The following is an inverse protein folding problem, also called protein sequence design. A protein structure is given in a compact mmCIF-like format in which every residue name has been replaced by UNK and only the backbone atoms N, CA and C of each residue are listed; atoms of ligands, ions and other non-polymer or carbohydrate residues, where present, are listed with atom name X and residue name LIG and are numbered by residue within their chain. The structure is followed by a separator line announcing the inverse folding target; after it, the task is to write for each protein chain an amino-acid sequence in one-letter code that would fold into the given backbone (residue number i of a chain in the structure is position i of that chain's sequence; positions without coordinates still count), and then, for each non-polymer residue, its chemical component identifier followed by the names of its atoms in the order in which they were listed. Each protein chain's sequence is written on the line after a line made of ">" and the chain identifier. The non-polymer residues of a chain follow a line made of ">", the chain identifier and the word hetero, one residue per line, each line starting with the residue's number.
data_IF_348960398438
#
_entry.id   IF_348960398438
#
_cell.length_a   1.000
_cell.length_b   1.000
_cell.length_c   1.000
_cell.angle_alpha   90.00
_cell.angle_beta   90.00
_cell.angle_gamma   90.00
#
_symmetry.space_group_name_H-M   'P 1'
#
loop_
_entity.id
_entity.type
_entity.pdbx_description
1 polymer ?
#
# COMPACT_ATOMS: atom_id res chain seq x y z
N UNK A 1 11.16 -32.27 58.11
CA UNK A 1 9.89 -32.21 58.28
C UNK A 1 9.65 -30.83 58.49
N UNK A 2 8.82 -29.55 57.23
CA UNK A 2 8.22 -28.64 57.59
C UNK A 2 9.62 -26.88 58.39
N UNK A 3 9.98 -26.66 57.49
CA UNK A 3 8.90 -25.15 57.30
C UNK A 3 10.34 -23.94 58.52
N UNK A 4 9.31 -22.86 58.45
CA UNK A 4 9.37 -22.15 59.26
C UNK A 4 11.14 -20.50 58.85
N UNK A 5 11.05 -19.34 59.18
CA UNK A 5 11.26 -18.35 58.59
C UNK A 5 12.29 -17.41 59.24
N UNK A 6 13.11 -16.75 57.92
CA UNK A 6 13.91 -15.58 58.27
C UNK A 6 15.17 -15.52 59.59
N UNK A 7 16.11 -15.05 59.63
CA UNK A 7 17.16 -13.56 59.98
C UNK A 7 18.40 -13.73 58.99
N UNK A 8 19.52 -12.68 59.04
CA UNK A 8 19.30 -11.42 59.28
C UNK A 8 20.39 -10.56 59.19
N UNK A 9 20.13 -9.50 58.94
CA UNK A 9 21.44 -8.29 58.10
C UNK A 9 22.81 -8.67 57.19
N UNK A 10 23.50 -7.82 57.11
CA UNK A 10 23.78 -6.74 57.50
C UNK A 10 25.22 -5.75 56.05
N UNK A 11 25.64 -4.61 55.81
CA UNK A 11 24.60 -3.19 56.31
C UNK A 11 25.45 -2.03 55.88
N UNK A 12 24.89 -1.28 55.04
CA UNK A 12 25.81 0.09 55.31
C UNK A 12 26.60 -0.12 53.37
N UNK A 13 26.64 1.14 52.67
CA UNK A 13 26.62 2.39 52.67
C UNK A 13 26.68 3.16 50.89
N UNK A 14 26.27 4.29 50.82
CA UNK A 14 25.31 5.78 51.67
C UNK A 14 25.22 6.32 49.98
N UNK A 15 23.70 6.88 49.90
CA UNK A 15 23.35 7.99 50.61
C UNK A 15 24.02 9.37 50.64
N UNK A 16 23.54 10.17 49.02
CA UNK A 16 23.51 11.82 49.49
C UNK A 16 22.16 12.21 49.23
N UNK A 17 21.57 12.81 50.23
CA UNK A 17 20.35 13.42 49.70
C UNK A 17 20.28 14.89 50.61
N UNK A 18 19.54 16.15 50.07
CA UNK A 18 19.31 17.56 50.72
C UNK A 18 18.13 17.78 50.23
N UNK A 19 17.35 18.25 51.40
CA UNK A 19 16.13 18.35 50.96
C UNK A 19 15.88 20.18 50.54
N UNK A 20 14.24 20.66 50.12
CA UNK A 20 13.81 21.96 49.93
C UNK A 20 13.69 22.63 51.35
N UNK A 21 13.55 24.20 51.02
CA UNK A 21 12.91 24.54 51.79
C UNK A 21 12.41 25.91 51.22
N UNK A 22 11.15 26.74 51.50
CA UNK A 22 10.62 27.84 51.12
C UNK A 22 10.50 28.75 51.80
N UNK A 23 10.83 30.02 51.04
CA UNK A 23 9.65 31.42 52.06
C UNK A 23 9.36 32.34 50.62
N UNK A 24 8.62 33.24 51.08
CA UNK A 24 7.64 33.85 50.40
C UNK A 24 8.15 35.50 50.63
N UNK A 25 8.05 36.12 49.06
CA UNK A 25 8.41 37.94 48.78
C UNK A 25 7.07 38.17 48.17
N UNK A 26 6.64 39.74 48.24
CA UNK A 26 6.11 39.69 47.53
C UNK A 26 6.85 41.26 46.63
N UNK A 27 6.48 41.28 45.42
CA UNK A 27 6.48 42.64 44.67
C UNK A 27 6.09 42.97 42.98
N UNK A 28 5.36 43.96 42.97
CA UNK A 28 4.84 44.52 42.11
C UNK A 28 5.13 45.28 40.99
N UNK A 29 5.82 45.12 39.95
CA UNK A 29 5.71 45.92 39.00
C UNK A 29 5.77 45.99 37.98
N UNK A 30 4.18 46.79 37.29
CA UNK A 30 4.19 46.58 35.74
C UNK A 30 5.28 48.02 35.50
N UNK A 31 5.90 47.26 33.76
CA UNK A 31 6.66 48.15 33.38
C UNK A 31 6.48 47.67 31.34
N UNK A 32 5.61 48.22 31.06
CA UNK A 32 5.24 48.36 29.49
C UNK A 32 6.22 49.21 29.02
N UNK A 33 7.00 48.33 28.02
CA UNK A 33 7.31 49.02 26.92
C UNK A 33 7.06 48.01 25.91
N UNK A 34 6.81 49.40 24.67
CA UNK A 34 6.54 49.01 23.52
C UNK A 34 7.28 49.23 22.38
N UNK A 35 8.23 47.51 22.42
CA UNK A 35 9.25 47.72 21.16
C UNK A 35 8.47 46.97 20.07
N UNK A 36 9.00 48.07 19.20
CA UNK A 36 8.21 47.99 17.81
C UNK A 36 9.52 47.01 17.39
N UNK A 37 9.32 45.74 17.20
CA UNK A 37 10.64 44.71 16.12
C UNK A 37 9.93 44.27 14.96
N UNK A 38 10.17 45.12 13.90
CA UNK A 38 10.04 44.60 12.79
C UNK A 38 11.20 43.40 12.22
N UNK A 39 10.36 42.05 12.65
CA UNK A 39 10.33 40.69 11.76
C UNK A 39 10.55 40.64 10.04
N UNK A 40 11.61 40.91 9.99
CA UNK A 40 11.84 40.87 8.43
C UNK A 40 11.67 39.46 8.34
N UNK A 41 10.96 39.07 7.71
CA UNK A 41 10.22 37.43 7.64
C UNK A 41 11.35 37.23 6.22
N UNK A 42 12.38 36.36 6.34
CA UNK A 42 12.64 35.57 5.05
C UNK A 42 12.20 34.56 5.07
N UNK A 43 11.64 34.79 4.06
CA UNK A 43 10.36 32.89 3.74
C UNK A 43 11.71 32.51 3.04
N UNK A 44 12.47 31.38 3.81
CA UNK A 44 12.92 30.26 3.22
C UNK A 44 12.24 29.00 2.33
N UNK A 45 11.53 29.46 1.32
CA UNK A 45 10.92 28.49 0.61
C UNK A 45 11.84 26.63 0.54
N UNK A 46 11.38 26.12 0.93
CA UNK A 46 11.95 24.81 0.76
C UNK A 46 12.32 24.47 -0.66
N UNK A 47 13.83 24.35 -0.81
CA UNK A 47 13.62 23.85 -1.93
C UNK A 47 13.10 22.36 -2.51
N UNK A 48 11.89 22.22 -3.50
CA UNK A 48 11.39 21.41 -4.07
C UNK A 48 12.57 20.22 -4.31
N UNK A 49 12.14 19.15 -4.04
CA UNK A 49 12.84 18.21 -4.81
C UNK A 49 12.43 18.01 -5.94
N UNK A 50 13.11 17.59 -7.21
CA UNK A 50 12.48 17.13 -8.36
C UNK A 50 12.13 15.72 -8.19
N UNK A 51 10.66 15.24 -8.87
CA UNK A 51 9.94 14.63 -8.57
C UNK A 51 10.91 12.74 -9.23
N UNK A 52 10.99 12.06 -8.39
CA UNK A 52 10.78 10.59 -8.26
C UNK A 52 10.65 10.21 -9.29
N UNK A 53 9.64 10.06 -9.94
CA UNK A 53 8.84 9.91 -11.34
C UNK A 53 8.23 10.66 -12.31
N UNK A 54 9.05 11.37 -13.29
CA UNK A 54 8.62 12.03 -14.00
C UNK A 54 7.58 11.78 -14.81
N UNK A 55 6.19 12.38 -14.57
CA UNK A 55 4.60 11.87 -15.18
C UNK A 55 4.01 10.91 -14.24
N UNK A 56 3.94 10.62 -13.33
CA UNK A 56 2.78 9.71 -12.33
C UNK A 56 2.59 10.21 -11.08
N UNK A 57 1.61 9.53 -10.49
CA UNK A 57 0.81 10.03 -9.35
C UNK A 57 2.31 10.38 -7.79
N UNK A 58 1.92 11.46 -7.44
CA UNK A 58 2.80 11.92 -6.34
C UNK A 58 2.74 10.87 -5.64
N UNK A 59 4.29 9.93 -4.92
CA UNK A 59 4.10 8.87 -4.17
C UNK A 59 4.36 9.71 -2.87
N UNK A 60 3.07 9.43 -2.08
CA UNK A 60 2.27 10.45 -0.66
C UNK A 60 3.59 9.92 0.03
N UNK A 61 4.33 10.45 0.62
CA UNK A 61 5.80 10.12 1.25
C UNK A 61 6.53 10.76 2.19
N UNK A 62 6.91 12.45 2.30
CA UNK A 62 7.01 13.78 2.56
C UNK A 62 6.39 14.70 3.36
N UNK A 63 5.79 14.72 4.62
CA UNK A 63 5.28 15.19 4.95
C UNK A 63 5.55 15.48 6.41
N UNK A 64 5.74 16.55 7.26
CA UNK A 64 6.22 16.36 8.31
C UNK A 64 4.50 16.52 9.11
N UNK A 65 4.69 15.83 10.60
CA UNK A 65 2.60 15.10 10.76
C UNK A 65 2.34 16.79 11.13
N UNK A 66 1.48 16.57 10.74
CA UNK A 66 0.06 17.97 10.98
C UNK A 66 -0.48 17.23 12.48
N UNK A 67 -0.40 18.15 13.35
CA UNK A 67 -1.15 17.66 14.68
C UNK A 67 -2.47 17.10 14.47
N UNK A 68 -3.21 16.35 15.34
CA UNK A 68 -4.63 16.05 14.80
C UNK A 68 -5.93 17.06 14.99
N UNK A 69 -6.41 17.48 13.76
CA UNK A 69 -7.53 18.71 14.32
C UNK A 69 -8.27 17.72 15.40
N UNK A 70 -8.66 18.11 16.21
CA UNK A 70 -10.12 17.44 17.36
C UNK A 70 -11.29 17.87 16.82
N UNK A 71 -11.52 18.12 15.96
CA UNK A 71 -13.37 18.62 15.07
C UNK A 71 -13.95 16.75 14.66
N UNK A 72 -14.94 16.70 15.27
CA UNK A 72 -15.62 15.58 14.84
C UNK A 72 -16.09 15.70 13.42
N UNK A 73 -15.36 15.24 12.32
CA UNK A 73 -16.08 15.39 10.85
C UNK A 73 -17.03 14.49 10.51
N UNK A 74 -18.30 14.89 11.39
CA UNK A 74 -19.77 14.50 10.63
C UNK A 74 -19.49 14.77 8.95
N UNK A 75 -19.15 14.53 8.09
CA UNK A 75 -19.60 13.99 6.98
C UNK A 75 -20.72 13.28 6.84
N UNK A 76 -21.65 13.86 6.17
CA UNK A 76 -23.23 13.53 5.88
C UNK A 76 -22.97 12.07 4.89
N UNK A 77 -23.94 11.23 5.38
CA UNK A 77 -23.98 10.48 4.99
C UNK A 77 -25.02 10.27 3.68
N UNK A 78 -24.47 9.89 2.06
CA UNK A 78 -25.24 10.16 1.26
C UNK A 78 -26.76 9.27 1.25
N UNK A 79 -27.31 9.57 1.90
CA UNK A 79 -28.63 8.76 2.18
C UNK A 79 -29.64 9.09 0.84
N UNK A 80 -29.14 9.09 0.21
CA UNK A 80 -30.14 9.78 -1.47
C UNK A 80 -30.41 8.52 -2.20
N UNK A 81 -31.75 7.90 -2.26
CA UNK A 81 -32.13 6.20 -3.20
C UNK A 81 -30.95 6.32 -4.24
N UNK A 82 -30.32 4.65 -4.03
CA UNK A 82 -29.52 4.60 -5.27
C UNK A 82 -30.58 5.21 -6.80
N UNK A 83 -29.97 5.12 -7.74
CA UNK A 83 -30.82 4.74 -9.46
C UNK A 83 -31.21 3.25 -9.17
N UNK A 84 -32.54 2.83 -10.40
CA UNK A 84 -32.67 1.56 -10.53
C UNK A 84 -31.76 0.67 -10.89
N UNK A 85 -31.21 -0.18 -10.46
CA UNK A 85 -30.58 -1.22 -11.24
C UNK A 85 -31.36 -1.68 -12.75
N UNK A 86 -30.39 -2.23 -13.58
CA UNK A 86 -30.39 -2.21 -14.63
C UNK A 86 -29.43 -3.89 -14.61
N UNK A 87 -29.19 -4.72 -13.66
CA UNK A 87 -28.42 -5.78 -13.20
C UNK A 87 -29.39 -6.32 -12.24
N UNK A 88 -28.82 -8.00 -12.24
CA UNK A 88 -28.63 -8.74 -11.18
C UNK A 88 -28.16 -8.34 -10.07
N UNK A 89 -27.80 -8.79 -9.10
CA UNK A 89 -26.69 -8.53 -7.61
C UNK A 89 -25.53 -8.89 -8.12
N UNK A 90 -24.63 -7.97 -8.19
CA UNK A 90 -23.03 -8.47 -9.01
C UNK A 90 -22.43 -8.94 -7.10
N UNK A 91 -21.09 -9.66 -7.30
CA UNK A 91 -20.49 -9.63 -6.98
C UNK A 91 -19.40 -8.35 -5.96
N UNK A 92 -19.17 -8.30 -5.35
CA UNK A 92 -17.84 -6.93 -5.01
C UNK A 92 -16.71 -7.50 -4.06
N UNK A 93 -15.60 -6.76 -4.70
CA UNK A 93 -13.99 -6.96 -4.19
C UNK A 93 -13.37 -5.81 -3.88
N UNK A 94 -13.24 -5.22 -2.68
CA UNK A 94 -13.49 -6.01 -1.23
C UNK A 94 -14.46 -6.50 -0.99
N UNK A 95 -14.65 -7.52 -0.34
CA UNK A 95 -15.78 -8.35 0.36
C UNK A 95 -16.10 -7.52 1.64
N UNK A 96 -16.70 -7.61 2.41
CA UNK A 96 -17.65 -7.38 3.56
C UNK A 96 -16.66 -7.63 4.73
N UNK A 97 -16.40 -6.84 5.29
CA UNK A 97 -15.54 -6.89 6.89
C UNK A 97 -14.15 -7.20 6.18
N UNK A 98 -13.20 -7.06 4.70
CA UNK A 98 -11.52 -7.17 4.41
C UNK A 98 -10.82 -5.93 5.33
N UNK A 99 -9.75 -5.98 5.31
CA UNK A 99 -9.01 -5.05 5.25
C UNK A 99 -7.89 -4.87 4.34
N UNK A 100 -8.17 -3.82 3.75
CA UNK A 100 -7.01 -4.10 2.08
C UNK A 100 -5.59 -2.51 2.05
N UNK A 101 -4.63 -3.32 1.50
CA UNK A 101 -3.71 -1.99 1.28
C UNK A 101 -4.44 -0.69 0.28
N UNK A 102 -3.17 0.11 0.41
CA UNK A 102 -3.56 1.20 -0.10
C UNK A 102 -4.04 1.62 -2.06
N UNK A 103 -3.89 0.43 -2.69
CA UNK A 103 -3.72 0.00 -4.08
C UNK A 103 -4.81 -0.83 -4.38
N UNK A 104 -5.86 -0.71 -3.48
CA UNK A 104 -7.11 -1.67 -3.88
C UNK A 104 -7.98 -1.17 -4.08
N UNK A 105 -8.46 -1.05 -6.08
CA UNK A 105 -9.66 -1.04 -6.47
C UNK A 105 -10.59 -1.49 -5.62
N UNK A 106 -11.68 -0.68 -5.70
CA UNK A 106 -13.05 -1.72 -6.13
C UNK A 106 -13.43 -2.38 -6.83
N UNK A 107 -14.18 -3.51 -7.05
CA UNK A 107 -14.39 -3.53 -8.46
C UNK A 107 -15.80 -4.46 -8.38
N UNK A 108 -16.41 -4.44 -9.11
CA UNK A 108 -18.23 -4.39 -9.32
C UNK A 108 -18.38 -5.42 -10.25
N UNK A 109 -18.20 -7.10 -10.34
CA UNK A 109 -18.51 -7.64 -11.02
C UNK A 109 -20.00 -8.46 -11.16
N UNK A 110 -20.39 -8.02 -12.84
CA UNK A 110 -21.82 -8.24 -13.21
C UNK A 110 -21.66 -9.74 -14.01
N UNK A 111 -22.89 -10.72 -13.49
CA UNK A 111 -23.18 -12.05 -14.37
C UNK A 111 -23.31 -11.88 -15.34
N UNK A 112 -24.48 -11.06 -15.89
CA UNK A 112 -24.51 -10.89 -17.64
C UNK A 112 -23.97 -9.38 -18.18
N UNK A 113 -23.49 -8.93 -19.29
CA UNK A 113 -23.33 -8.11 -19.99
C UNK A 113 -23.84 -6.31 -19.70
N UNK A 114 -23.54 -5.53 -19.19
CA UNK A 114 -24.20 -4.31 -19.18
C UNK A 114 -24.02 -3.14 -20.45
N UNK A 115 -25.16 -3.20 -21.37
CA UNK A 115 -25.45 -2.87 -22.07
C UNK A 115 -25.52 -0.79 -21.60
N UNK A 116 -26.34 -0.38 -21.06
CA UNK A 116 -26.68 0.37 -20.91
C UNK A 116 -25.80 0.33 -19.34
N UNK A 117 -24.78 1.41 -19.36
CA UNK A 117 -23.95 1.39 -18.48
C UNK A 117 -23.88 2.54 -17.41
N UNK A 118 -24.92 3.44 -18.19
CA UNK A 118 -25.04 4.93 -17.56
C UNK A 118 -26.18 4.47 -16.62
N UNK A 119 -26.84 3.47 -16.70
CA UNK A 119 -27.97 3.13 -15.69
C UNK A 119 -27.37 2.56 -14.70
N UNK A 120 -26.28 1.17 -15.26
CA UNK A 120 -25.53 0.73 -14.12
C UNK A 120 -24.64 1.57 -12.89
N UNK A 121 -24.12 2.59 -13.08
CA UNK A 121 -23.12 3.73 -12.73
C UNK A 121 -24.12 4.52 -11.91
N UNK A 122 -25.50 4.76 -11.93
CA UNK A 122 -26.45 5.54 -11.30
C UNK A 122 -27.06 4.36 -10.20
N UNK A 123 -26.63 3.58 -10.35
CA UNK A 123 -27.14 2.34 -9.52
C UNK A 123 -25.83 1.53 -8.57
N UNK A 124 -24.95 2.05 -8.34
CA UNK A 124 -23.74 2.35 -7.45
C UNK A 124 -23.45 3.62 -6.81
N UNK A 125 -23.13 3.09 -5.55
CA UNK A 125 -22.31 4.36 -4.94
C UNK A 125 -21.53 3.66 -3.75
N UNK A 126 -20.12 4.62 -3.88
CA UNK A 126 -18.66 4.45 -3.40
C UNK A 126 -18.68 5.62 -2.06
N UNK A 127 -19.15 5.54 -0.86
CA UNK A 127 -19.08 6.32 0.24
C UNK A 127 -17.65 5.77 0.67
N UNK A 128 -16.78 6.93 1.39
CA UNK A 128 -15.23 7.24 1.99
C UNK A 128 -15.72 7.93 3.31
N UNK A 129 -14.82 7.73 4.09
CA UNK A 129 -14.73 8.11 5.65
C UNK A 129 -13.21 8.01 5.66
N UNK A 130 -12.24 9.45 5.86
CA UNK A 130 -12.69 10.28 5.56
C UNK A 130 -13.48 10.53 3.65
N UNK A 131 -13.65 11.71 3.51
CA UNK A 131 -14.21 11.80 1.93
C UNK A 131 -13.08 11.67 0.98
N UNK A 132 -12.87 10.60 0.06
CA UNK A 132 -12.12 10.84 -0.57
C UNK A 132 -12.69 10.72 -2.01
N UNK A 133 -11.82 11.37 -3.33
CA UNK A 133 -12.33 11.59 -4.44
C UNK A 133 -12.24 10.48 -6.09
N UNK A 134 -13.17 9.86 -6.28
CA UNK A 134 -12.27 8.50 -7.35
C UNK A 134 -13.93 8.86 -8.40
N UNK A 135 -13.62 7.85 -9.03
CA UNK A 135 -14.25 7.57 -10.31
C UNK A 135 -14.38 6.34 -10.71
N UNK A 136 -15.57 6.12 -11.46
CA UNK A 136 -15.94 4.72 -12.35
C UNK A 136 -15.22 4.37 -13.18
N UNK A 137 -14.48 3.76 -13.98
CA UNK A 137 -14.39 3.04 -14.74
C UNK A 137 -14.16 1.50 -15.41
N UNK A 138 -15.04 1.43 -16.74
CA UNK A 138 -15.23 -0.97 -17.09
C UNK A 138 -14.38 -1.04 -17.55
N UNK A 139 -13.99 -2.17 -17.18
CA UNK A 139 -13.09 -3.37 -17.91
C UNK A 139 -13.80 -4.27 -18.58
N UNK A 140 -13.71 -4.04 -19.65
CA UNK A 140 -14.92 -4.68 -20.53
C UNK A 140 -16.60 -4.60 -20.75
N UNK A 141 -17.41 -5.99 -20.75
CA UNK A 141 -18.39 -5.21 -20.25
C UNK A 141 -19.34 -5.89 -19.38
N UNK A 142 -18.47 -6.48 -18.15
CA UNK A 142 -18.95 -7.52 -17.21
C UNK A 142 -18.78 -7.04 -15.92
N UNK A 143 -17.37 -5.74 -16.24
CA UNK A 143 -16.83 -5.41 -14.84
C UNK A 143 -16.93 -3.78 -14.85
N UNK A 144 -16.72 -3.05 -13.69
CA UNK A 144 -16.92 -1.76 -13.69
C UNK A 144 -15.94 -1.97 -12.22
N UNK A 145 -15.12 -0.80 -11.88
CA UNK A 145 -14.31 -0.32 -11.01
C UNK A 145 -14.04 0.95 -10.23
N UNK A 146 -13.59 0.84 -9.03
CA UNK A 146 -13.59 2.43 -8.81
C UNK A 146 -12.19 2.85 -7.94
N UNK A 147 -11.50 3.76 -8.26
CA UNK A 147 -10.26 4.25 -7.94
C UNK A 147 -10.56 5.58 -6.99
N UNK A 148 -9.60 6.20 -6.20
CA UNK A 148 -9.19 7.23 -6.45
C UNK A 148 -8.23 7.27 -7.59
N UNK A 149 -7.82 9.16 -7.54
CA UNK A 149 -6.96 9.39 -8.26
C UNK A 149 -5.27 8.90 -8.24
N UNK A 150 -5.35 8.58 -6.89
CA UNK A 150 -3.58 7.94 -6.49
C UNK A 150 -4.40 7.65 -5.09
N UNK A 151 -3.22 6.18 -4.32
CA UNK A 151 -3.60 5.57 -3.57
C UNK A 151 -4.29 6.36 -2.56
N UNK A 152 -4.88 5.18 -2.00
CA UNK A 152 -5.97 5.78 -0.59
C UNK A 152 -5.15 5.78 0.85
N UNK A 153 -6.18 6.79 1.48
CA UNK A 153 -5.41 7.39 2.54
C UNK A 153 -5.43 6.19 3.48
N UNK A 154 -4.45 5.86 4.54
CA UNK A 154 -4.27 4.81 5.30
C UNK A 154 -5.86 4.99 6.55
N UNK A 155 -6.36 3.78 6.75
CA UNK A 155 -7.27 3.96 7.84
C UNK A 155 -8.83 4.85 7.39
N UNK A 156 -8.63 4.98 5.65
CA UNK A 156 -9.98 5.12 5.48
C UNK A 156 -11.40 3.75 5.35
N UNK A 157 -12.24 4.31 5.86
CA UNK A 157 -13.55 3.06 5.68
C UNK A 157 -14.03 3.68 4.40
N UNK A 158 -14.36 2.34 3.92
CA UNK A 158 -15.55 2.06 2.52
C UNK A 158 -16.48 1.56 2.34
N UNK A 159 -17.38 2.29 2.37
CA UNK A 159 -18.88 1.81 2.23
C UNK A 159 -19.09 1.57 0.51
N UNK A 160 -19.45 0.36 -0.27
CA UNK A 160 -19.99 0.26 -1.45
C UNK A 160 -21.42 -0.38 -1.44
N UNK A 161 -22.32 0.45 -2.46
CA UNK A 161 -23.68 -0.29 -2.53
C UNK A 161 -23.18 -0.21 -4.16
N UNK A 162 -24.05 -0.89 -4.42
CA UNK A 162 -24.68 -1.72 -5.88
C UNK A 162 -25.46 -2.30 -6.03
N UNK A 163 -26.47 -1.48 -6.28
CA UNK A 163 -28.20 -2.15 -6.75
C UNK A 163 -28.50 -2.77 -5.62
N UNK A 164 -28.47 -4.21 -5.07
CA UNK A 164 -28.88 -4.90 -3.91
C UNK A 164 -27.69 -5.76 -2.77
N UNK A 165 -26.47 -5.37 -3.62
CA UNK A 165 -25.22 -5.80 -2.80
C UNK A 165 -24.37 -4.65 -2.42
N UNK A 166 -23.75 -4.78 -0.95
CA UNK A 166 -23.28 -3.94 -0.18
C UNK A 166 -22.23 -4.31 0.22
N UNK A 167 -20.82 -4.25 0.64
CA UNK A 167 -19.73 -4.56 0.94
C UNK A 167 -19.18 -3.07 1.99
N UNK A 168 -18.50 -3.19 3.45
CA UNK A 168 -18.11 -2.30 3.90
C UNK A 168 -16.76 -2.90 4.39
N UNK A 169 -15.40 -1.89 3.90
CA UNK A 169 -14.15 -2.41 4.06
C UNK A 169 -13.30 -1.19 4.46
N UNK A 170 -12.24 -1.48 5.10
CA UNK A 170 -11.49 -0.44 5.97
C UNK A 170 -9.85 -0.66 4.56
N UNK A 171 -9.27 0.40 4.61
CA UNK A 171 -7.56 0.47 3.96
C UNK A 171 -7.36 0.63 5.16
N UNK A 172 -5.83 -0.56 5.13
CA UNK A 172 -5.28 -0.66 6.16
C UNK A 172 -3.91 0.27 6.30
N UNK A 173 -2.87 0.07 6.79
CA UNK A 173 -1.66 0.99 7.25
C UNK A 173 -1.23 1.12 5.71
N UNK A 174 -0.22 2.09 5.25
CA UNK A 174 0.30 2.46 4.16
C UNK A 174 1.69 2.06 3.74
N UNK A 175 0.86 0.20 3.53
CA UNK A 175 2.08 -0.96 3.10
C UNK A 175 2.54 -0.98 1.71
N UNK A 176 4.07 -0.68 1.41
CA UNK A 176 4.21 -0.08 0.25
C UNK A 176 5.60 -0.60 -0.18
N UNK A 177 5.73 -1.52 -1.37
CA UNK A 177 6.81 -1.92 -1.97
C UNK A 177 7.75 -1.33 -3.39
N UNK A 178 8.80 -0.82 -2.95
CA UNK A 178 9.23 -0.33 -4.57
C UNK A 178 10.24 -1.10 -4.72
N UNK A 179 10.19 -1.30 -5.83
CA UNK A 179 11.55 -2.63 -6.98
C UNK A 179 11.83 -1.85 -7.64
N UNK A 180 13.36 -1.23 -7.50
CA UNK A 180 13.98 0.13 -8.63
C UNK A 180 15.43 -1.08 -9.44
N UNK A 181 14.99 -1.40 -10.63
CA UNK A 181 15.91 -1.63 -11.14
C UNK A 181 17.43 -0.89 -11.22
N UNK A 182 17.29 0.06 -11.10
CA UNK A 182 18.86 1.16 -10.60
C UNK A 182 19.81 0.32 -9.45
N UNK A 183 19.03 -0.34 -8.71
CA UNK A 183 19.67 -1.32 -7.04
C UNK A 183 19.50 -2.66 -7.22
N UNK A 184 18.83 -3.09 -7.83
CA UNK A 184 18.04 -4.08 -8.00
C UNK A 184 17.62 -4.40 -6.94
N UNK A 185 17.57 -3.63 -5.75
CA UNK A 185 16.56 -3.72 -4.59
C UNK A 185 14.89 -3.54 -4.44
N UNK A 186 13.98 -4.58 -3.79
CA UNK A 186 12.55 -4.20 -3.04
C UNK A 186 13.09 -3.71 -2.04
N UNK A 187 12.71 -2.32 -1.69
CA UNK A 187 12.62 -1.87 -0.38
C UNK A 187 11.10 -1.72 0.13
N UNK A 188 10.81 -2.33 0.95
CA UNK A 188 9.15 -2.22 1.63
C UNK A 188 9.08 -0.86 2.93
N UNK A 189 8.09 0.03 2.74
CA UNK A 189 8.09 0.79 3.61
C UNK A 189 6.52 0.58 4.22
N UNK A 190 6.15 0.91 5.95
CA UNK A 190 5.08 0.72 6.34
C UNK A 190 4.97 2.45 6.82
N UNK A 191 3.88 2.88 6.46
CA UNK A 191 3.73 4.17 7.09
C UNK A 191 4.40 5.40 6.45
N UNK A 192 5.68 5.10 5.99
CA UNK A 192 6.61 6.25 5.13
C UNK A 192 8.10 5.34 5.78
N UNK A 193 8.22 4.27 6.94
CA UNK A 193 9.59 3.69 7.62
C UNK A 193 9.79 2.52 6.70
N UNK A 194 10.90 2.36 6.49
CA UNK A 194 11.93 1.00 5.79
C UNK A 194 11.69 0.33 6.70
N UNK A 195 10.94 -0.86 6.63
CA UNK A 195 11.07 -2.29 7.07
C UNK A 195 11.56 -3.43 6.86
N UNK A 196 11.86 -3.23 5.63
CA UNK A 196 12.40 -4.24 4.84
C UNK A 196 13.35 -3.91 3.58
N UNK A 197 14.19 -4.75 3.07
CA UNK A 197 15.13 -4.32 1.95
C UNK A 197 15.19 -5.45 1.58
N UNK A 198 15.18 -6.00 -0.04
CA UNK A 198 15.40 -7.35 -0.24
C UNK A 198 16.19 -7.12 -1.89
N UNK A 199 17.54 -8.15 -1.73
CA UNK A 199 17.91 -8.37 -2.86
C UNK A 199 17.27 -8.62 -4.11
N UNK A 200 16.78 -7.97 -4.88
CA UNK A 200 16.11 -8.97 -6.24
C UNK A 200 16.92 -9.44 -7.97
N UNK A 201 16.29 -9.86 -8.24
CA UNK A 201 16.62 -10.17 -10.03
C UNK A 201 14.99 -10.28 -10.37
N UNK A 202 15.27 -9.34 -11.20
CA UNK A 202 14.07 -9.34 -12.58
C UNK A 202 13.91 -9.94 -13.57
N UNK A 203 13.00 -9.20 -14.70
CA UNK A 203 12.99 -10.05 -15.92
C UNK A 203 14.26 -9.77 -16.79
N UNK A 204 14.61 -10.69 -17.27
CA UNK A 204 16.12 -10.83 -18.34
C UNK A 204 15.94 -9.52 -19.57
N UNK A 205 16.73 -9.06 -19.88
CA UNK A 205 16.90 -7.57 -21.04
C UNK A 205 16.07 -8.33 -22.46
N UNK A 206 15.66 -9.85 -22.60
CA UNK A 206 14.76 -10.41 -23.40
C UNK A 206 13.13 -10.86 -23.16
N UNK A 207 13.45 -10.76 -21.70
CA UNK A 207 11.98 -10.85 -21.18
C UNK A 207 11.82 -10.15 -19.91
N UNK A 208 11.84 -8.46 -19.88
CA UNK A 208 11.90 -7.70 -19.09
C UNK A 208 10.67 -6.99 -17.94
N UNK A 209 10.62 -7.12 -17.15
CA UNK A 209 9.55 -7.06 -16.13
C UNK A 209 9.50 -5.60 -16.54
N UNK A 210 7.62 -5.10 -16.73
CA UNK A 210 7.70 -3.92 -17.34
C UNK A 210 7.61 -3.04 -16.06
N UNK A 211 7.55 -1.47 -15.88
CA UNK A 211 7.57 -0.58 -14.92
C UNK A 211 5.94 -0.04 -15.02
N UNK A 212 5.74 -0.15 -13.39
CA UNK A 212 4.56 0.46 -12.88
C UNK A 212 3.92 0.22 -11.83
N UNK A 213 2.49 0.31 -11.46
CA UNK A 213 1.93 -0.10 -9.54
C UNK A 213 1.03 -1.25 -10.39
N UNK A 214 1.88 -2.28 -9.54
CA UNK A 214 0.85 -3.70 -9.32
C UNK A 214 0.41 -3.65 -8.06
N UNK A 215 -0.52 -4.21 -8.01
CA UNK A 215 -1.57 -4.90 -6.44
C UNK A 215 -1.35 -6.14 -6.30
N UNK A 216 -1.38 -6.69 -4.86
CA UNK A 216 -0.61 -7.62 -4.08
C UNK A 216 -2.15 -8.54 -4.48
N UNK A 217 -2.37 -9.65 -5.05
CA UNK A 217 -3.48 -10.48 -5.47
C UNK A 217 -3.46 -11.69 -4.84
N UNK A 218 -3.24 -12.46 -5.33
CA UNK A 218 -3.31 -14.03 -4.36
C UNK A 218 -2.00 -14.74 -3.90
N UNK A 219 -2.02 -15.24 -2.63
CA UNK A 219 -0.77 -16.21 -2.40
C UNK A 219 -1.03 -17.11 -1.96
N UNK A 220 0.10 -18.05 -2.66
CA UNK A 220 0.50 -18.92 -2.78
C UNK A 220 1.86 -19.52 -1.90
N UNK A 221 1.45 -20.51 -0.76
CA UNK A 221 2.57 -21.09 -0.01
C UNK A 221 3.45 -21.76 -0.63
N UNK A 222 2.89 -22.91 -2.01
CA UNK A 222 3.44 -23.41 -3.28
C UNK A 222 3.42 -23.28 -4.18
N UNK A 223 3.17 -23.35 -5.58
CA UNK A 223 3.30 -23.57 -6.86
C UNK A 223 3.97 -23.68 -8.16
N UNK A 224 3.43 -24.71 -9.27
CA UNK A 224 4.08 -24.87 -10.43
C UNK A 224 3.20 -23.26 -11.37
N UNK A 225 4.76 -22.65 -11.45
CA UNK A 225 4.16 -21.69 -12.57
C UNK A 225 4.46 -22.26 -14.04
N UNK A 226 2.98 -22.19 -14.78
CA UNK A 226 3.38 -22.79 -15.85
C UNK A 226 2.95 -21.76 -16.57
N UNK A 227 4.04 -21.16 -17.92
CA UNK A 227 3.74 -20.42 -18.77
C UNK A 227 2.86 -20.38 -19.54
N UNK A 228 2.57 -21.80 -20.22
CA UNK A 228 0.81 -21.72 -20.74
C UNK A 228 -0.39 -21.13 -19.91
N UNK A 229 -0.32 -20.98 -18.75
CA UNK A 229 -1.78 -20.58 -18.13
C UNK A 229 -2.21 -18.85 -18.27
N UNK A 230 -0.60 -18.74 -19.32
CA UNK A 230 -0.56 -16.95 -19.28
C UNK A 230 -0.15 -16.56 -20.97
N UNK A 231 -0.42 -17.62 -21.03
CA UNK A 231 -0.32 -17.65 -22.93
C UNK A 231 1.05 -18.40 -23.81
N UNK A 232 1.80 -18.52 -23.09
CA UNK A 232 3.00 -18.88 -23.83
C UNK A 232 3.84 -20.25 -23.37
N UNK A 233 3.64 -20.76 -24.85
CA UNK A 233 3.85 -22.01 -24.69
C UNK A 233 5.11 -22.62 -23.90
N UNK A 234 4.70 -24.33 -22.58
CA UNK A 234 5.64 -24.29 -22.22
C UNK A 234 6.93 -25.02 -22.67
N UNK A 235 6.48 -25.43 -24.53
CA UNK A 235 7.79 -25.98 -25.33
C UNK A 235 8.22 -24.65 -26.05
N UNK A 236 7.58 -23.21 -26.11
CA UNK A 236 8.61 -21.92 -26.77
C UNK A 236 9.76 -21.72 -26.69
N UNK A 237 10.34 -20.95 -26.57
CA UNK A 237 11.74 -20.24 -26.34
C UNK A 237 11.78 -19.54 -25.15
N UNK A 238 10.81 -18.96 -24.39
CA UNK A 238 10.48 -18.52 -23.73
C UNK A 238 9.53 -19.25 -22.59
N UNK A 239 9.14 -20.25 -23.29
CA UNK A 239 8.31 -21.17 -21.83
C UNK A 239 9.03 -21.58 -20.43
N UNK A 240 8.24 -21.79 -19.90
CA UNK A 240 8.57 -22.09 -18.38
C UNK A 240 7.63 -23.04 -17.73
N UNK A 241 8.62 -24.12 -16.89
CA UNK A 241 7.14 -24.66 -15.63
C UNK A 241 8.27 -25.11 -14.70
N UNK A 242 8.04 -23.87 -13.90
CA UNK A 242 9.02 -24.21 -12.47
C UNK A 242 7.95 -24.22 -11.37
N UNK A 243 8.48 -25.64 -10.00
CA UNK A 243 7.91 -25.33 -8.65
C UNK A 243 8.49 -24.12 -7.81
N UNK A 244 8.29 -23.46 -7.49
CA UNK A 244 8.14 -22.58 -6.69
C UNK A 244 7.69 -21.96 -4.98
N UNK A 245 8.11 -21.46 -4.29
CA UNK A 245 7.32 -21.56 -3.52
C UNK A 245 7.13 -19.56 -2.63
N UNK A 246 6.08 -20.17 -2.00
CA UNK A 246 5.96 -18.18 -1.45
C UNK A 246 5.70 -17.06 -2.07
N UNK A 247 5.21 -17.52 -3.26
CA UNK A 247 3.97 -16.85 -4.46
C UNK A 247 3.02 -15.67 -4.51
N UNK A 248 3.61 -14.26 -4.56
CA UNK A 248 2.83 -13.44 -4.41
C UNK A 248 2.55 -12.90 -5.16
N UNK A 249 1.19 -12.97 -6.08
CA UNK A 249 0.77 -12.66 -7.54
C UNK A 249 0.46 -10.78 -7.35
N UNK A 250 1.43 -10.22 -8.26
CA UNK A 250 0.97 -8.62 -8.52
C UNK A 250 0.59 -8.46 -9.88
N UNK A 251 0.30 -9.69 -11.19
CA UNK A 251 -0.41 -9.36 -12.31
C UNK A 251 -0.75 -10.32 -12.39
N UNK A 252 -1.91 -9.90 -13.63
CA UNK A 252 -2.71 -11.33 -13.96
C UNK A 252 -1.75 -12.24 -15.38
N UNK A 253 -0.88 -11.18 -15.75
CA UNK A 253 -0.24 -11.80 -17.26
C UNK A 253 0.93 -12.73 -16.36
N UNK A 254 1.00 -12.56 -14.60
CA UNK A 254 1.95 -13.72 -14.38
C UNK A 254 2.93 -13.26 -13.75
N UNK A 255 3.36 -11.76 -13.14
CA UNK A 255 4.11 -11.65 -12.55
C UNK A 255 3.74 -11.61 -11.54
N UNK A 256 4.54 -12.33 -10.72
CA UNK A 256 4.88 -12.44 -9.05
C UNK A 256 6.24 -11.89 -8.32
N UNK A 257 6.13 -11.86 -6.64
CA UNK A 257 7.18 -12.13 -5.94
C UNK A 257 7.43 -13.31 -5.84
N UNK A 258 8.64 -14.08 -5.57
CA UNK A 258 8.56 -15.31 -5.17
C UNK A 258 10.01 -15.76 -4.37
N UNK A 259 10.39 -16.82 -3.76
CA UNK A 259 11.65 -17.29 -3.70
C UNK A 259 11.60 -18.36 -4.66
N UNK A 260 13.48 -17.66 -4.73
CA UNK A 260 14.39 -18.19 -6.14
C UNK A 260 15.68 -18.53 -5.48
N UNK A 261 15.73 -19.82 -4.87
CA UNK A 261 16.89 -20.30 -4.53
C UNK A 261 18.08 -20.47 -5.26
N UNK A 262 17.88 -20.48 -6.70
CA UNK A 262 18.63 -20.94 -7.27
C UNK A 262 19.59 -20.02 -8.21
N UNK A 263 18.61 -17.98 -7.95
CA UNK A 263 19.06 -16.89 -8.44
C UNK A 263 19.84 -16.29 -7.42
N UNK A 264 20.02 -16.55 -6.25
CA UNK A 264 20.36 -15.82 -5.05
C UNK A 264 21.77 -15.51 -5.06
N UNK A 265 22.60 -15.67 -6.53
CA UNK A 265 23.82 -15.30 -6.91
C UNK A 265 23.77 -13.98 -8.08
N UNK A 266 22.11 -13.80 -8.41
CA UNK A 266 21.71 -12.68 -8.96
C UNK A 266 21.35 -11.24 -8.93
N UNK A 267 20.56 -11.90 -7.48
CA UNK A 267 19.66 -10.97 -6.82
C UNK A 267 20.21 -10.13 -6.38
N UNK A 268 20.31 -8.61 -6.54
CA UNK A 268 20.87 -7.28 -5.79
C UNK A 268 22.15 -7.13 -7.35
N UNK A 269 22.11 -7.38 -8.12
CA UNK A 269 23.06 -7.25 -8.80
C UNK A 269 22.56 -7.51 -10.85
N UNK A 270 21.70 -8.43 -11.06
CA UNK A 270 21.33 -8.84 -12.13
C UNK A 270 20.26 -9.21 -12.43
N UNK A 271 19.22 -9.07 -13.91
CA UNK A 271 17.89 -9.58 -13.95
C UNK A 271 18.12 -10.95 -14.61
N UNK A 272 17.79 -12.34 -14.27
CA UNK A 272 17.51 -13.42 -14.75
C UNK A 272 15.91 -14.12 -15.38
N UNK A 273 15.05 -13.23 -14.47
CA UNK A 273 13.68 -14.26 -14.57
C UNK A 273 12.80 -14.06 -15.80
N UNK A 274 11.97 -14.75 -16.27
CA UNK A 274 10.89 -14.10 -17.28
C UNK A 274 9.79 -12.76 -17.05
N UNK A 275 10.39 -12.17 -16.22
CA UNK A 275 9.26 -11.59 -15.80
C UNK A 275 8.84 -11.35 -13.99
N UNK A 276 9.29 -11.99 -13.41
CA UNK A 276 8.91 -12.20 -11.91
C UNK A 276 10.22 -11.65 -11.07
N UNK A 277 9.84 -11.02 -10.17
CA UNK A 277 10.54 -10.58 -9.05
C UNK A 277 11.09 -11.83 -8.02
N UNK A 278 12.45 -12.38 -8.59
CA UNK A 278 12.50 -13.42 -8.13
C UNK A 278 13.82 -12.84 -6.73
N UNK A 279 12.72 -13.71 -5.56
CA UNK A 279 13.72 -12.94 -4.13
C UNK A 279 14.30 -14.09 -3.29
N UNK A 280 15.20 -13.89 -2.70
CA UNK A 280 15.36 -15.16 -1.69
C UNK A 280 14.43 -15.99 -0.48
N UNK A 281 14.21 -16.91 -0.47
CA UNK A 281 13.87 -17.65 0.25
C UNK A 281 13.10 -17.24 1.46
N UNK A 282 14.06 -16.68 2.13
CA UNK A 282 13.76 -15.88 3.25
C UNK A 282 12.84 -14.07 3.07
N UNK A 283 13.05 -13.76 2.51
CA UNK A 283 12.66 -12.29 1.73
C UNK A 283 11.29 -12.65 0.78
N UNK A 284 11.06 -14.00 0.29
CA UNK A 284 9.77 -14.42 -0.59
C UNK A 284 8.86 -14.49 0.64
N UNK A 285 9.11 -15.91 1.81
CA UNK A 285 8.54 -15.77 2.93
C UNK A 285 8.02 -14.53 3.75
N UNK A 286 8.95 -13.85 3.69
CA UNK A 286 8.62 -12.37 4.64
C UNK A 286 7.37 -11.63 3.98
N UNK A 287 7.42 -11.45 2.28
CA UNK A 287 6.52 -10.66 1.43
C UNK A 287 5.31 -11.58 1.63
N UNK A 288 5.34 -12.98 1.27
CA UNK A 288 3.88 -13.78 1.60
C UNK A 288 3.44 -13.93 2.71
N UNK A 289 3.98 -13.39 3.86
CA UNK A 289 3.60 -13.75 4.91
C UNK A 289 3.14 -12.26 5.55
N UNK A 290 3.91 -10.63 5.21
CA UNK A 290 3.66 -9.60 5.56
C UNK A 290 3.03 -8.81 4.24
N UNK A 291 2.72 -9.17 3.47
CA UNK A 291 1.96 -8.43 2.25
C UNK A 291 0.84 -8.27 2.23
N UNK A 292 -0.34 -7.08 2.71
CA UNK A 292 -1.51 -7.52 2.38
C UNK A 292 -2.32 -7.35 0.76
N UNK A 293 -3.12 -8.05 0.58
CA UNK A 293 -4.04 -8.35 -0.45
C UNK A 293 -4.29 -6.35 -0.81
N UNK A 294 -3.89 -5.78 -2.09
CA UNK A 294 -4.52 -4.75 -2.16
C UNK A 294 -2.72 -3.82 -1.98
N UNK A 295 -1.75 -4.14 -1.79
CA UNK A 295 -0.52 -3.12 -1.52
C UNK A 295 -0.43 -2.96 -2.87
N UNK A 296 0.38 -2.16 -3.20
CA UNK A 296 1.21 -1.31 -4.39
C UNK A 296 2.56 -2.02 -4.51
N UNK A 297 3.08 -2.39 -5.49
CA UNK A 297 4.39 -2.94 -6.12
C UNK A 297 4.42 -2.39 -7.10
N UNK A 298 5.57 -1.39 -6.46
CA UNK A 298 5.76 0.11 -7.92
C UNK A 298 7.11 -0.66 -8.63
N UNK A 299 6.97 -1.00 -9.93
CA UNK A 299 8.44 -1.33 -10.82
C UNK A 299 8.83 0.18 -11.40
N UNK A 300 9.64 0.40 -10.72
CA UNK A 300 10.73 1.51 -11.61
C UNK A 300 12.30 1.45 -12.20
N UNK A 301 12.95 1.82 -12.94
CA UNK A 301 13.77 2.12 -13.75
C UNK A 301 14.02 0.59 -14.79
N UNK A 302 13.24 0.15 -14.82
CA UNK A 302 13.25 -1.46 -15.84
C UNK A 302 13.54 -0.99 -17.24
N UNK A 303 13.83 -1.72 -18.17
CA UNK A 303 13.88 -1.41 -19.68
C UNK A 303 12.14 -1.95 -20.51
N UNK A 304 11.56 -2.36 -19.43
CA UNK A 304 10.21 -3.16 -20.03
C UNK A 304 9.57 -2.50 -20.34
N UNK A 305 9.05 -1.40 -20.74
CA UNK A 305 8.52 -0.49 -21.25
C UNK A 305 7.50 -0.21 -20.03
N UNK A 306 6.47 0.07 -19.84
CA UNK A 306 5.00 0.44 -18.86
C UNK A 306 4.10 -1.19 -19.18
N UNK A 307 3.82 -1.02 -17.84
CA UNK A 307 2.58 -2.29 -18.16
C UNK A 307 1.23 -2.23 -18.37
N UNK A 308 0.34 -2.96 -18.92
CA UNK A 308 -0.87 -2.85 -19.25
C UNK A 308 -1.85 -2.39 -18.37
N UNK A 309 -2.65 -1.39 -18.04
CA UNK A 309 -3.12 -0.77 -17.15
C UNK A 309 -4.82 -1.61 -17.09
N UNK A 310 -5.13 -2.42 -18.09
CA UNK A 310 -5.97 -3.31 -18.08
C UNK A 310 -5.76 -5.12 -17.99
N UNK A 311 -4.38 -5.12 -17.54
CA UNK A 311 -4.23 -6.73 -16.59
C UNK A 311 -4.97 -7.30 -15.79
N UNK A 312 -5.72 -5.73 -15.06
CA UNK A 312 -6.59 -6.39 -13.73
C UNK A 312 -6.22 -6.00 -12.20
N UNK A 313 -4.65 -5.98 -12.25
CA UNK A 313 -4.23 -5.57 -10.79
C UNK A 313 -3.28 -4.15 -11.28
N UNK A 314 -3.53 -3.68 -11.99
CA UNK A 314 -2.26 -2.82 -12.55
C UNK A 314 -3.12 -1.23 -12.58
N UNK A 315 -4.26 -1.11 -11.93
CA UNK A 315 -5.21 -0.28 -11.86
C UNK A 315 -4.61 1.34 -11.77
N UNK A 316 -3.49 1.53 -11.11
CA UNK A 316 -2.66 2.92 -10.17
C UNK A 316 -1.86 3.08 -11.47
N UNK A 317 -1.34 2.30 -12.29
CA UNK A 317 -0.05 2.65 -13.85
C UNK A 317 -0.22 3.69 -14.18
N UNK A 318 -2.09 3.95 -14.33
CA UNK A 318 -1.97 5.40 -15.18
C UNK A 318 -3.22 5.85 -14.23
N UNK A 319 -3.00 7.16 -14.31
CA UNK A 319 -4.49 8.10 -13.63
C UNK A 319 -5.41 7.47 -13.80
#
# INVERSE_FOLDING_TARGET
>A
MLGVLACGGINRRNYMQINATSRRGLGRLTVAVAGAALCVGISASPIGADPLWPGGPEVPGVSAPSTPSTTPSTSPSDDRPLGRANFSTPSLDPADGETVGVAQPVVIRFQNAIDDKKTAEKAIRVTTSPEVKGHLYWVGHKEVRWKPEGFWPAGTDVTVEAGSATSNFTIGESWVATADDNTHNITVTVDGDVVRTMPMSMGSNDNPTPNGVYTVGERFADMYMDSSTYGVPVDSPDGYRTYVEYATRISNSGIFVHAAPWSVGQQGNTNVSHGCLNVSTEDGRWFFENAPKGAPVIVQNTIGGTVDPTDGLTDFTTP
#
